data_IF_949893098808
#
_entry.id   IF_949893098808
#
_cell.length_a   1.000
_cell.length_b   1.000
_cell.length_c   1.000
_cell.angle_alpha   90.00
_cell.angle_beta   90.00
_cell.angle_gamma   90.00
#
_symmetry.space_group_name_H-M   'P 1'
#
loop_
_entity.id
_entity.type
_entity.pdbx_description
1 polymer ?
#
# COMPACT_ATOMS: atom_id res chain seq x y z
N UNK A 1 23.62 -20.87 29.23
CA UNK A 1 23.73 -19.61 29.66
C UNK A 1 22.49 -18.97 29.08
N UNK A 2 21.65 -18.56 29.56
CA UNK A 2 20.65 -17.25 28.71
C UNK A 2 21.19 -16.28 28.13
N UNK A 3 21.52 -16.02 26.91
CA UNK A 3 21.83 -14.78 26.70
C UNK A 3 21.16 -13.87 26.71
N UNK A 4 21.45 -12.59 27.29
CA UNK A 4 20.62 -10.90 27.16
C UNK A 4 20.94 -9.88 26.35
N UNK A 5 20.40 -9.11 25.75
CA UNK A 5 20.58 -8.08 24.76
C UNK A 5 21.45 -7.23 24.94
N UNK A 6 21.66 -6.86 26.64
CA UNK A 6 22.86 -6.51 27.00
C UNK A 6 24.69 -6.99 27.02
N UNK A 7 24.34 -8.12 27.13
CA UNK A 7 25.23 -8.79 26.61
C UNK A 7 25.93 -9.08 25.24
N UNK A 8 24.92 -9.09 24.56
CA UNK A 8 24.95 -9.09 22.81
C UNK A 8 25.31 -7.85 22.73
N UNK A 9 25.29 -6.53 23.04
CA UNK A 9 25.36 -5.40 22.66
C UNK A 9 27.22 -5.53 22.99
N UNK A 10 27.55 -6.04 25.01
CA UNK A 10 29.01 -5.74 24.94
C UNK A 10 29.82 -6.36 23.94
N UNK A 11 29.43 -7.34 22.94
CA UNK A 11 30.24 -8.29 22.32
C UNK A 11 30.31 -7.21 20.97
N UNK A 12 29.36 -6.17 20.86
CA UNK A 12 30.26 -5.51 19.18
C UNK A 12 29.86 -4.24 19.69
N UNK A 13 30.72 -3.43 18.23
CA UNK A 13 30.31 -1.97 18.08
C UNK A 13 28.89 -1.48 17.91
N UNK A 14 28.43 -0.17 18.47
CA UNK A 14 26.78 0.33 18.27
C UNK A 14 26.59 0.01 16.62
N UNK A 15 28.07 0.69 16.06
CA UNK A 15 27.55 0.56 14.52
C UNK A 15 27.20 -1.20 14.16
N UNK A 16 27.95 -1.78 14.78
CA UNK A 16 27.44 -3.54 14.66
C UNK A 16 26.18 -4.21 14.90
N UNK A 17 26.00 -3.78 16.12
CA UNK A 17 24.84 -3.81 17.18
C UNK A 17 23.73 -3.79 16.42
N UNK A 18 23.51 -2.11 16.25
CA UNK A 18 22.45 -1.73 15.29
C UNK A 18 21.63 -2.27 14.17
N UNK A 19 22.79 -2.50 13.17
CA UNK A 19 23.09 -3.31 11.87
C UNK A 19 22.74 -4.53 12.29
N UNK A 20 22.88 -5.32 13.21
CA UNK A 20 22.42 -6.61 13.29
C UNK A 20 21.05 -6.65 13.88
N UNK A 21 20.64 -5.60 14.54
CA UNK A 21 19.48 -6.10 14.87
C UNK A 21 18.84 -5.72 13.82
N UNK A 22 18.86 -5.10 12.68
CA UNK A 22 18.18 -4.37 11.18
C UNK A 22 18.17 -5.59 10.44
N UNK A 23 19.21 -6.25 10.43
CA UNK A 23 19.74 -7.95 9.69
C UNK A 23 18.43 -9.00 10.40
N UNK A 24 18.57 -8.81 11.17
CA UNK A 24 17.38 -10.14 12.13
C UNK A 24 15.79 -9.70 12.06
N UNK A 25 16.28 -8.22 11.89
CA UNK A 25 14.15 -7.78 12.05
C UNK A 25 13.92 -8.06 10.29
N UNK A 26 15.21 -7.76 9.66
CA UNK A 26 14.70 -7.92 8.06
C UNK A 26 14.54 -9.79 7.29
N UNK A 27 14.68 -10.25 8.32
CA UNK A 27 14.78 -12.12 8.25
C UNK A 27 15.98 -12.52 7.94
N UNK A 28 16.72 -11.69 7.75
CA UNK A 28 18.05 -12.53 7.07
C UNK A 28 18.86 -13.25 7.84
N UNK A 29 18.32 -13.88 8.47
CA UNK A 29 19.26 -15.65 9.33
C UNK A 29 17.99 -16.27 8.67
N UNK A 30 18.55 -17.06 7.86
CA UNK A 30 18.08 -18.15 6.73
C UNK A 30 17.65 -19.13 7.86
N UNK A 31 18.50 -19.67 8.70
CA UNK A 31 18.25 -21.08 9.66
C UNK A 31 19.28 -21.00 10.39
N UNK A 32 18.74 -21.90 12.06
CA UNK A 32 19.52 -22.04 13.07
C UNK A 32 19.70 -23.55 12.58
N UNK A 33 21.12 -24.61 12.56
CA UNK A 33 21.60 -25.43 12.73
C UNK A 33 22.23 -25.45 14.13
N UNK A 34 21.79 -26.98 14.93
CA UNK A 34 22.20 -27.05 15.70
C UNK A 34 22.90 -29.01 15.87
N UNK A 35 24.58 -28.47 16.28
CA UNK A 35 25.66 -30.04 16.11
C UNK A 35 26.04 -29.74 17.34
N UNK A 36 25.39 -30.70 18.22
CA UNK A 36 26.41 -30.57 19.76
C UNK A 36 25.97 -29.04 20.38
N UNK A 37 26.92 -28.51 21.11
CA UNK A 37 27.28 -27.52 21.14
C UNK A 37 27.38 -26.12 20.43
N UNK A 38 27.36 -26.21 19.17
CA UNK A 38 27.41 -25.94 18.29
C UNK A 38 26.56 -24.90 17.07
N UNK A 39 26.07 -23.42 16.94
CA UNK A 39 25.00 -23.60 16.19
C UNK A 39 25.58 -22.60 15.06
N UNK A 40 25.11 -23.16 13.92
CA UNK A 40 25.71 -22.81 12.44
C UNK A 40 24.26 -22.01 12.28
N UNK A 41 24.86 -20.78 11.26
CA UNK A 41 23.64 -20.54 10.45
C UNK A 41 23.88 -19.69 9.52
N UNK A 42 23.16 -19.41 8.29
CA UNK A 42 23.45 -18.64 7.27
C UNK A 42 22.49 -17.16 7.46
N UNK A 43 22.97 -16.16 6.92
CA UNK A 43 22.86 -15.13 6.88
C UNK A 43 23.22 -14.22 5.50
N UNK A 44 21.81 -13.56 5.20
CA UNK A 44 22.04 -12.70 3.93
C UNK A 44 22.71 -11.49 3.50
N UNK A 45 23.05 -11.21 2.56
CA UNK A 45 23.59 -9.94 2.88
C UNK A 45 24.49 -9.91 1.64
N UNK A 46 25.06 -9.00 0.81
CA UNK A 46 25.84 -8.61 -0.22
C UNK A 46 25.92 -10.51 -0.99
N UNK A 47 25.94 -11.39 -0.06
CA UNK A 47 26.64 -12.53 0.03
C UNK A 47 26.01 -13.21 0.86
N UNK A 48 25.87 -14.63 1.12
CA UNK A 48 25.33 -15.58 2.11
C UNK A 48 26.50 -15.85 2.95
N UNK A 49 26.32 -15.23 3.88
CA UNK A 49 27.56 -15.87 5.01
C UNK A 49 27.14 -16.81 6.22
N UNK A 50 28.00 -17.62 6.55
CA UNK A 50 28.37 -18.71 7.26
C UNK A 50 28.65 -18.45 8.32
N UNK A 51 27.76 -18.29 9.40
CA UNK A 51 28.05 -18.32 10.90
C UNK A 51 28.20 -19.43 11.89
N UNK A 52 28.94 -19.47 12.38
CA UNK A 52 29.34 -20.95 13.62
C UNK A 52 29.87 -20.12 15.12
N UNK A 53 28.54 -20.27 15.87
CA UNK A 53 28.71 -19.95 17.42
C UNK A 53 28.86 -21.39 18.50
N UNK A 54 29.84 -21.37 19.28
CA UNK A 54 30.26 -22.33 19.95
C UNK A 54 29.49 -21.41 21.34
N UNK A 55 28.48 -23.04 22.26
CA UNK A 55 27.99 -22.73 23.24
C UNK A 55 28.79 -23.25 24.49
N UNK A 56 29.81 -23.08 24.63
CA UNK A 56 30.82 -23.68 25.74
C UNK A 56 30.87 -22.54 26.37
N UNK A 57 31.79 -22.85 27.59
CA UNK A 57 32.29 -21.43 28.77
C UNK A 57 32.99 -20.36 27.97
N UNK A 58 33.42 -20.16 26.94
CA UNK A 58 34.38 -19.51 26.40
C UNK A 58 33.74 -18.60 25.53
N UNK A 59 32.71 -18.82 24.97
CA UNK A 59 31.79 -18.75 24.00
C UNK A 59 32.51 -17.65 22.98
N UNK A 60 32.62 -18.67 21.91
CA UNK A 60 33.24 -18.64 20.57
C UNK A 60 32.25 -18.02 19.10
N UNK A 61 32.53 -17.01 19.06
CA UNK A 61 31.51 -16.82 17.12
C UNK A 61 32.86 -16.57 16.15
N UNK A 62 32.07 -16.96 15.02
CA UNK A 62 33.13 -16.79 13.84
C UNK A 62 32.31 -16.69 12.81
N UNK A 63 32.62 -15.57 11.73
CA UNK A 63 31.59 -15.31 10.58
C UNK A 63 32.67 -15.29 8.84
N UNK A 64 32.53 -15.83 8.29
CA UNK A 64 33.64 -15.97 6.68
C UNK A 64 33.23 -14.38 6.13
N UNK A 65 32.67 -13.35 6.90
CA UNK A 65 32.62 -12.03 6.15
C UNK A 65 33.87 -11.53 6.24
N UNK A 66 33.90 -10.27 5.30
CA UNK A 66 35.84 -9.77 5.35
C UNK A 66 35.85 -8.28 6.23
N UNK A 67 34.68 -8.76 7.82
CA UNK A 67 34.64 -7.53 8.63
C UNK A 67 35.80 -7.68 9.54
N UNK A 68 36.73 -6.36 9.46
CA UNK A 68 38.11 -6.51 10.16
C UNK A 68 38.07 -5.36 11.44
N UNK A 69 36.44 -5.10 11.80
CA UNK A 69 36.89 -3.78 13.27
C UNK A 69 36.41 -4.49 14.08
N UNK A 70 36.49 -4.02 15.35
CA UNK A 70 36.36 -4.40 16.86
C UNK A 70 35.00 -4.87 16.83
N UNK A 71 35.17 -5.95 17.86
CA UNK A 71 33.72 -7.02 18.15
C UNK A 71 33.31 -7.93 17.14
N UNK A 72 32.08 -7.96 17.34
CA UNK A 72 31.32 -9.09 16.29
C UNK A 72 30.78 -8.34 15.62
N UNK A 73 30.98 -9.02 13.87
CA UNK A 73 30.35 -8.21 12.81
C UNK A 73 28.60 -8.36 13.10
N UNK A 74 28.08 -7.37 12.53
CA UNK A 74 26.62 -7.16 12.45
C UNK A 74 25.82 -8.90 11.90
N UNK A 75 26.55 -9.75 11.32
CA UNK A 75 25.98 -11.11 10.85
C UNK A 75 25.85 -11.88 12.22
N UNK A 76 26.86 -12.28 12.87
CA UNK A 76 27.13 -12.57 14.25
C UNK A 76 26.08 -12.14 15.03
N UNK A 77 25.88 -10.93 15.44
CA UNK A 77 25.00 -9.60 16.06
C UNK A 77 24.17 -10.90 16.01
N UNK A 78 23.26 -10.61 14.97
CA UNK A 78 21.43 -10.92 14.16
C UNK A 78 21.43 -12.71 14.19
N UNK A 79 22.58 -13.21 13.85
CA UNK A 79 22.75 -14.53 14.46
C UNK A 79 21.93 -15.19 16.30
N UNK A 80 23.13 -14.25 17.17
CA UNK A 80 22.80 -14.25 18.39
C UNK A 80 21.61 -13.62 18.85
N UNK A 81 20.40 -12.73 17.82
CA UNK A 81 19.51 -12.20 18.56
C UNK A 81 18.58 -13.39 18.05
N UNK A 82 18.83 -13.92 16.93
CA UNK A 82 18.01 -15.32 16.42
C UNK A 82 18.05 -16.48 17.24
N UNK A 83 19.25 -16.53 18.21
CA UNK A 83 19.35 -17.83 19.28
C UNK A 83 18.60 -17.48 20.16
N UNK A 84 18.75 -16.01 20.88
CA UNK A 84 18.07 -16.02 22.07
C UNK A 84 16.47 -15.93 21.66
N UNK A 85 16.18 -15.48 21.09
CA UNK A 85 14.67 -15.50 20.61
C UNK A 85 14.08 -16.44 20.28
N UNK A 86 15.24 -18.16 19.73
CA UNK A 86 14.88 -19.36 19.26
C UNK A 86 14.71 -19.83 20.61
N UNK A 87 15.60 -19.56 21.63
CA UNK A 87 15.52 -20.28 22.94
C UNK A 87 14.71 -19.94 23.76
N UNK A 88 13.96 -18.51 23.70
CA UNK A 88 12.33 -17.82 24.45
C UNK A 88 10.98 -18.49 23.36
N UNK A 89 11.63 -18.87 22.01
CA UNK A 89 10.63 -19.56 21.63
C UNK A 89 10.31 -21.37 22.00
N UNK A 90 11.26 -21.76 22.81
CA UNK A 90 10.76 -23.23 23.07
C UNK A 90 10.12 -23.34 24.65
N UNK A 91 9.97 -21.63 25.21
CA UNK A 91 9.41 -21.62 26.07
C UNK A 91 8.00 -21.31 25.44
N UNK A 92 7.26 -20.66 24.56
CA UNK A 92 6.29 -21.01 23.92
C UNK A 92 5.72 -22.34 23.12
N UNK A 93 6.56 -22.73 22.82
CA UNK A 93 6.01 -24.38 22.03
C UNK A 93 5.55 -25.25 23.32
N UNK A 94 5.92 -24.99 24.19
CA UNK A 94 6.02 -25.86 25.55
C UNK A 94 4.72 -25.35 26.59
N UNK A 95 4.36 -23.70 26.37
CA UNK A 95 2.96 -22.91 27.06
C UNK A 95 2.05 -23.14 25.84
N UNK A 96 2.14 -22.97 24.50
CA UNK A 96 0.97 -23.71 23.47
C UNK A 96 0.80 -25.48 23.74
N UNK A 97 1.76 -26.67 24.19
CA UNK A 97 1.76 -27.33 24.41
C UNK A 97 1.08 -28.24 25.66
N UNK A 98 0.93 -27.19 26.51
CA UNK A 98 0.36 -26.81 28.01
C UNK A 98 -1.32 -26.57 27.62
N UNK A 99 -1.64 -25.49 26.81
CA UNK A 99 -2.28 -25.17 26.20
C UNK A 99 -3.46 -25.89 25.87
N UNK A 100 -2.90 -26.62 24.46
CA UNK A 100 -3.40 -27.59 23.80
C UNK A 100 -4.16 -28.87 24.50
N UNK A 101 -3.27 -29.23 25.64
CA UNK A 101 -3.38 -30.60 26.48
C UNK A 101 -4.81 -30.01 27.27
N UNK A 102 -4.67 -28.81 27.67
CA UNK A 102 -6.17 -28.45 28.23
C UNK A 102 -7.26 -28.16 27.50
N UNK A 103 -6.94 -27.33 26.00
CA UNK A 103 -8.22 -27.62 24.98
C UNK A 103 -8.91 -28.89 24.97
N UNK A 104 -7.97 -30.02 24.83
CA UNK A 104 -8.45 -31.47 24.28
C UNK A 104 -9.56 -32.18 26.09
N UNK A 105 -9.12 -31.43 26.83
CA UNK A 105 -9.54 -32.20 27.93
C UNK A 105 -11.08 -31.01 28.59
N UNK A 106 -11.23 -30.24 28.23
CA UNK A 106 -11.81 -29.52 28.38
C UNK A 106 -13.43 -29.39 27.39
N UNK A 107 -14.65 -29.93 28.03
CA UNK A 107 -15.74 -29.55 27.10
C UNK A 107 -16.12 -28.81 26.41
N UNK A 108 -16.94 -28.74 25.18
CA UNK A 108 -17.30 -27.83 24.34
C UNK A 108 -18.41 -26.99 25.87
N UNK A 109 -19.06 -27.49 26.59
CA UNK A 109 -19.87 -26.70 27.25
C UNK A 109 -19.08 -25.71 28.18
N UNK A 110 -17.79 -26.16 29.06
CA UNK A 110 -16.88 -25.46 29.45
C UNK A 110 -16.27 -24.59 29.14
N UNK A 111 -15.35 -24.86 27.85
CA UNK A 111 -14.87 -23.70 26.72
C UNK A 111 -16.03 -22.38 26.84
N UNK A 112 -17.03 -22.83 26.47
CA UNK A 112 -18.52 -21.78 26.07
C UNK A 112 -18.22 -20.79 27.35
N UNK A 113 -18.87 -21.41 28.38
CA UNK A 113 -19.24 -21.41 29.62
C UNK A 113 -17.84 -20.03 29.98
N UNK A 114 -16.88 -20.38 29.42
CA UNK A 114 -15.33 -19.68 29.87
C UNK A 114 -15.62 -18.54 29.15
N UNK A 115 -15.61 -18.93 27.94
CA UNK A 115 -15.35 -17.71 27.11
C UNK A 115 -16.72 -16.49 27.52
N UNK A 116 -17.95 -17.23 27.26
CA UNK A 116 -18.86 -15.75 28.14
C UNK A 116 -18.37 -15.15 29.20
N UNK A 117 -17.71 -15.77 30.20
CA UNK A 117 -17.01 -15.11 31.78
C UNK A 117 -15.92 -14.13 30.68
N UNK A 118 -15.34 -14.61 29.75
CA UNK A 118 -14.42 -13.47 29.38
C UNK A 118 -14.88 -12.14 28.64
N UNK A 119 -15.48 -12.39 28.13
CA UNK A 119 -16.36 -11.82 26.80
C UNK A 119 -17.39 -10.46 28.00
N UNK A 120 -17.53 -10.82 29.03
CA UNK A 120 -17.98 -10.34 29.99
C UNK A 120 -17.25 -9.09 30.29
N UNK A 121 -15.77 -9.71 30.82
CA UNK A 121 -14.86 -9.07 31.45
C UNK A 121 -13.83 -8.26 30.46
N UNK A 122 -14.03 -8.91 29.65
CA UNK A 122 -12.94 -8.41 28.44
C UNK A 122 -13.68 -7.85 27.05
N UNK A 123 -14.18 -7.05 26.82
CA UNK A 123 -14.52 -6.24 25.65
C UNK A 123 -14.13 -6.39 24.54
N UNK A 124 -12.75 -6.65 24.18
CA UNK A 124 -11.62 -6.36 23.35
C UNK A 124 -11.42 -7.97 22.65
N UNK A 125 -11.91 -9.15 23.75
CA UNK A 125 -11.37 -10.28 23.60
C UNK A 125 -12.88 -10.46 22.61
N UNK A 126 -14.27 -9.98 23.26
CA UNK A 126 -15.48 -10.27 22.58
C UNK A 126 -15.49 -10.09 21.30
N UNK A 127 -15.05 -8.06 21.34
CA UNK A 127 -14.49 -8.06 19.49
C UNK A 127 -13.71 -8.82 18.56
N UNK A 128 -13.07 -9.14 19.06
CA UNK A 128 -11.88 -10.04 18.24
C UNK A 128 -12.75 -11.23 17.99
N UNK A 129 -13.12 -12.13 18.69
CA UNK A 129 -13.99 -12.95 18.71
C UNK A 129 -15.16 -13.10 17.94
N UNK A 130 -15.80 -11.62 17.45
CA UNK A 130 -17.02 -11.93 16.89
C UNK A 130 -16.22 -11.31 15.48
N UNK A 131 -15.41 -10.64 15.12
CA UNK A 131 -14.80 -10.90 14.04
C UNK A 131 -14.49 -12.35 13.50
N UNK A 132 -13.50 -12.84 14.11
CA UNK A 132 -12.63 -13.72 13.87
C UNK A 132 -13.50 -14.84 13.04
N UNK A 133 -14.62 -14.80 14.35
CA UNK A 133 -16.14 -16.02 13.93
C UNK A 133 -17.28 -15.37 13.35
N UNK A 134 -17.16 -14.04 12.63
CA UNK A 134 -17.97 -13.37 12.00
C UNK A 134 -18.16 -14.04 10.65
N UNK A 135 -17.52 -15.10 9.85
CA UNK A 135 -17.28 -16.42 8.94
C UNK A 135 -18.99 -16.76 9.08
N UNK A 136 -19.31 -17.05 10.93
CA UNK A 136 -20.50 -18.00 10.69
C UNK A 136 -21.74 -17.57 11.23
N UNK A 137 -21.71 -15.82 11.48
CA UNK A 137 -22.36 -14.91 11.79
C UNK A 137 -23.41 -14.49 10.45
N UNK A 138 -23.29 -14.84 9.43
CA UNK A 138 -24.01 -14.12 7.98
C UNK A 138 -23.69 -12.68 7.94
N UNK A 139 -23.78 -12.87 6.62
CA UNK A 139 -23.37 -11.13 5.63
C UNK A 139 -23.93 -10.03 6.93
N UNK A 140 -22.33 -9.32 7.04
CA UNK A 140 -22.57 -7.63 7.80
C UNK A 140 -23.03 -6.47 6.88
N UNK A 141 -23.48 -5.57 7.78
CA UNK A 141 -23.22 -4.20 6.65
C UNK A 141 -21.83 -3.48 7.12
N UNK A 142 -21.58 -2.63 5.88
CA UNK A 142 -19.98 -1.69 6.07
C UNK A 142 -20.29 -1.43 7.74
N UNK A 143 -21.31 -0.43 8.09
CA UNK A 143 -21.72 -0.03 9.34
C UNK A 143 -21.14 -0.65 10.56
N UNK A 144 -21.43 -2.43 10.48
CA UNK A 144 -21.28 -3.12 11.81
C UNK A 144 -19.81 -3.04 11.58
N UNK A 145 -18.91 -3.55 10.26
CA UNK A 145 -17.33 -3.32 10.37
C UNK A 145 -17.30 -2.24 10.93
N UNK A 146 -17.57 -0.80 10.50
CA UNK A 146 -16.65 0.42 10.89
C UNK A 146 -17.21 0.52 12.77
N UNK A 147 -18.20 -0.11 12.90
CA UNK A 147 -17.96 -0.26 14.68
C UNK A 147 -17.12 -1.28 15.10
N UNK A 148 -16.70 -1.97 14.43
CA UNK A 148 -15.74 -2.91 14.92
C UNK A 148 -14.51 -2.40 14.70
N UNK A 149 -14.26 -2.17 13.75
CA UNK A 149 -13.10 -1.25 13.33
C UNK A 149 -12.70 -0.19 14.36
N UNK A 150 -13.56 0.64 14.51
CA UNK A 150 -13.54 1.38 15.62
C UNK A 150 -12.97 1.39 17.19
N UNK A 151 -13.31 0.23 17.59
CA UNK A 151 -13.04 -0.17 18.90
C UNK A 151 -11.28 -0.44 19.21
N UNK A 152 -10.78 -0.84 17.66
CA UNK A 152 -9.20 -0.92 18.05
C UNK A 152 -8.71 0.57 18.39
N UNK A 153 -8.88 1.93 17.84
CA UNK A 153 -8.60 2.60 17.83
C UNK A 153 -9.12 3.81 19.66
N UNK A 154 -10.06 2.75 20.19
CA UNK A 154 -10.38 3.14 21.37
C UNK A 154 -9.34 2.56 22.38
N UNK A 155 -8.75 0.79 22.00
CA UNK A 155 -8.18 0.05 22.78
C UNK A 155 -6.93 0.83 22.65
N UNK A 156 -6.50 1.79 22.16
CA UNK A 156 -4.78 2.40 21.75
C UNK A 156 -5.17 3.77 22.84
N UNK A 157 -6.61 4.57 23.06
CA UNK A 157 -6.25 5.70 23.67
C UNK A 157 -6.05 5.37 25.45
N UNK A 158 -4.81 4.20 26.09
CA UNK A 158 -4.62 4.46 27.11
C UNK A 158 -3.93 5.07 27.59
N UNK A 159 -3.80 5.31 28.96
CA UNK A 159 -3.72 6.58 29.90
C UNK A 159 -1.64 6.79 29.58
N UNK A 160 -0.98 6.26 29.24
CA UNK A 160 0.63 5.95 29.34
C UNK A 160 1.32 6.35 27.33
N UNK A 161 0.40 6.81 26.39
CA UNK A 161 0.78 6.96 25.12
C UNK A 161 -0.08 5.76 24.09
N UNK A 162 -0.14 6.88 23.13
CA UNK A 162 -1.16 6.01 21.73
C UNK A 162 0.01 4.82 21.54
N UNK A 163 -0.79 3.15 21.25
CA UNK A 163 -0.30 2.49 20.60
C UNK A 163 -1.03 2.44 19.60
N UNK A 164 0.08 2.12 18.08
CA UNK A 164 -0.27 1.97 16.57
C UNK A 164 -2.13 1.25 16.77
N UNK A 165 -2.68 1.24 16.13
CA UNK A 165 -3.79 0.59 15.96
C UNK A 165 -3.20 -0.52 15.17
N UNK A 166 -3.97 -1.57 15.30
CA UNK A 166 -3.78 -3.08 14.75
C UNK A 166 -4.97 -3.74 14.06
N UNK A 167 -4.84 -3.52 12.74
CA UNK A 167 -5.82 -3.88 11.69
C UNK A 167 -5.54 -5.52 11.27
N UNK A 168 -4.36 -6.15 11.52
CA UNK A 168 -4.12 -7.34 10.81
C UNK A 168 -5.35 -8.47 10.98
N UNK A 169 -6.02 -8.46 12.23
CA UNK A 169 -7.40 -9.34 12.84
C UNK A 169 -8.20 -8.88 11.55
N UNK A 170 -8.62 -8.03 11.24
CA UNK A 170 -9.17 -7.57 9.98
C UNK A 170 -9.15 -7.86 9.13
N UNK A 171 -7.56 -7.36 8.27
CA UNK A 171 -7.33 -7.86 7.13
C UNK A 171 -7.51 -9.68 7.12
N UNK A 172 -6.84 -10.33 8.11
CA UNK A 172 -6.86 -11.61 8.14
C UNK A 172 -8.66 -11.99 7.83
N UNK A 173 -9.30 -11.77 8.62
CA UNK A 173 -10.91 -11.96 8.09
C UNK A 173 -11.53 -11.59 6.72
N UNK A 174 -11.06 -10.41 6.60
CA UNK A 174 -11.29 -10.15 4.85
C UNK A 174 -10.50 -11.45 3.75
N UNK A 175 -8.86 -11.65 3.81
CA UNK A 175 -8.46 -12.54 3.37
C UNK A 175 -9.36 -13.60 3.73
N UNK A 176 -9.77 -14.30 4.68
CA UNK A 176 -10.68 -15.52 4.91
C UNK A 176 -11.57 -15.95 3.89
N UNK A 177 -12.51 -14.51 3.60
CA UNK A 177 -13.63 -14.34 2.82
C UNK A 177 -13.05 -14.57 1.23
N UNK A 178 -12.11 -13.72 1.07
CA UNK A 178 -11.30 -13.82 -0.44
C UNK A 178 -10.95 -15.40 -0.69
N UNK A 179 -10.61 -16.32 0.14
CA UNK A 179 -9.93 -17.33 0.13
C UNK A 179 -10.93 -18.24 -0.20
N UNK A 180 -12.41 -18.04 0.41
CA UNK A 180 -13.88 -18.95 0.22
C UNK A 180 -13.81 -17.99 -1.36
N UNK A 181 -14.26 -17.23 -1.81
CA UNK A 181 -14.41 -16.71 -3.52
C UNK A 181 -15.68 -15.59 -2.75
N UNK A 182 -15.72 -15.19 -1.37
CA UNK A 182 -16.89 -14.43 -1.29
C UNK A 182 -16.16 -13.14 -1.21
N UNK A 183 -15.74 -12.28 -2.58
CA UNK A 183 -14.96 -11.10 -2.49
C UNK A 183 -16.13 -9.78 -2.45
N UNK A 184 -17.36 -9.82 -2.32
CA UNK A 184 -17.86 -8.97 -1.91
C UNK A 184 -18.32 -8.73 -0.44
N UNK A 185 -17.94 -9.44 0.12
CA UNK A 185 -17.98 -9.30 1.86
C UNK A 185 -16.51 -9.40 2.10
N UNK A 186 -15.41 -9.16 1.68
CA UNK A 186 -14.06 -8.69 1.59
C UNK A 186 -14.08 -7.51 1.14
N UNK A 187 -14.60 -7.09 0.36
CA UNK A 187 -15.12 -5.59 -0.45
C UNK A 187 -15.55 -4.79 1.27
N UNK A 188 -15.97 -5.61 1.79
CA UNK A 188 -16.97 -4.57 2.51
C UNK A 188 -16.15 -4.12 3.72
N UNK A 189 -15.53 -5.41 4.08
CA UNK A 189 -14.50 -5.34 5.04
C UNK A 189 -13.39 -4.05 4.62
N UNK A 190 -12.79 -3.98 3.53
CA UNK A 190 -11.79 -3.19 3.01
C UNK A 190 -12.51 -1.86 3.09
N UNK A 191 -13.96 -1.66 2.11
CA UNK A 191 -14.43 -0.12 2.01
C UNK A 191 -14.75 0.29 3.59
N UNK A 192 -15.16 -0.37 4.62
CA UNK A 192 -15.26 0.09 6.30
C UNK A 192 -13.73 0.35 6.40
N UNK A 193 -12.70 -0.48 6.61
CA UNK A 193 -11.50 -0.18 6.81
C UNK A 193 -10.77 1.08 6.40
N UNK A 194 -10.71 1.50 5.24
CA UNK A 194 -10.07 2.73 4.28
C UNK A 194 -11.20 3.84 4.79
N UNK A 195 -12.33 3.53 5.28
CA UNK A 195 -13.46 4.67 5.97
C UNK A 195 -13.09 5.12 7.17
N UNK A 196 -12.95 3.82 7.91
CA UNK A 196 -12.00 4.32 9.52
C UNK A 196 -11.17 5.16 9.82
N UNK A 197 -10.29 4.39 8.97
CA UNK A 197 -8.91 4.86 8.46
C UNK A 197 -8.97 6.80 8.54
N UNK A 198 -9.36 7.05 7.31
CA UNK A 198 -9.65 7.92 6.98
C UNK A 198 -10.20 8.92 7.96
N UNK A 199 -11.35 8.37 8.46
CA UNK A 199 -12.21 8.92 9.43
C UNK A 199 -11.38 9.35 10.60
N UNK A 200 -9.84 8.83 10.97
CA UNK A 200 -9.29 8.71 12.30
C UNK A 200 -8.05 9.52 12.10
N UNK A 201 -7.80 9.51 11.01
CA UNK A 201 -6.36 10.28 10.84
C UNK A 201 -5.78 11.65 10.87
N UNK A 202 -6.74 12.74 11.46
CA UNK A 202 -6.99 13.67 12.19
C UNK A 202 -6.23 13.41 13.35
N UNK A 203 -6.33 12.23 14.05
CA UNK A 203 -6.37 12.12 15.38
C UNK A 203 -5.26 11.21 15.99
N UNK A 204 -4.26 10.84 14.80
CA UNK A 204 -3.40 9.81 15.18
C UNK A 204 -2.25 10.32 14.25
N UNK A 205 -1.15 9.84 15.27
CA UNK A 205 0.21 9.91 14.63
C UNK A 205 0.50 9.14 13.43
N UNK A 206 1.02 9.62 12.46
CA UNK A 206 1.54 9.07 11.46
C UNK A 206 2.46 9.66 10.37
N UNK A 207 3.43 10.02 11.70
CA UNK A 207 4.71 10.43 11.37
C UNK A 207 5.75 9.50 10.30
N UNK A 208 5.37 8.48 10.58
CA UNK A 208 6.26 7.17 10.21
C UNK A 208 5.27 6.78 8.89
N UNK A 209 4.23 7.07 8.39
CA UNK A 209 3.15 6.41 7.43
C UNK A 209 2.64 5.47 7.71
N UNK A 210 2.71 5.30 8.58
CA UNK A 210 1.36 3.54 9.10
C UNK A 210 0.38 3.79 8.46
N UNK A 211 -0.49 4.47 9.50
CA UNK A 211 -1.63 4.95 8.50
C UNK A 211 -2.08 5.05 7.20
N UNK A 212 -1.41 6.28 6.64
CA UNK A 212 -1.46 6.65 5.42
C UNK A 212 -0.83 5.16 4.57
N UNK A 213 -0.46 4.45 4.77
CA UNK A 213 0.27 2.77 4.08
C UNK A 213 -0.70 2.37 4.68
N UNK A 214 -1.38 2.06 5.32
CA UNK A 214 -2.40 0.90 5.53
C UNK A 214 -4.00 1.84 4.46
N UNK A 215 -4.13 2.78 4.91
CA UNK A 215 -5.14 3.55 3.95
C UNK A 215 -4.74 3.14 2.46
N UNK A 216 -4.29 3.60 1.90
CA UNK A 216 -3.22 3.16 0.50
C UNK A 216 -3.99 1.95 0.29
N UNK A 217 -3.24 0.70 1.02
CA UNK A 217 -3.41 -0.69 0.68
C UNK A 217 -4.57 -1.45 0.82
N UNK A 218 -5.77 -0.72 1.85
CA UNK A 218 -7.22 -1.25 1.77
C UNK A 218 -7.94 -0.71 0.79
N UNK A 219 -7.87 0.57 0.05
CA UNK A 219 -8.22 0.90 -1.05
C UNK A 219 -7.99 0.29 -2.07
N UNK A 220 -6.40 -0.25 -2.03
CA UNK A 220 -6.05 -1.17 -3.23
C UNK A 220 -6.90 -2.51 -3.50
N UNK A 221 -6.93 -3.02 -2.15
CA UNK A 221 -7.52 -4.21 -1.89
C UNK A 221 -9.29 -3.89 -1.93
N UNK A 222 -9.69 -3.58 -1.45
CA UNK A 222 -11.11 -3.14 -2.11
C UNK A 222 -11.41 -3.11 -3.50
N UNK A 223 -10.40 -2.16 -4.59
CA UNK A 223 -10.76 -2.45 -5.73
C UNK A 223 -9.94 -3.62 -6.56
N UNK A 224 -9.38 -4.41 -6.30
CA UNK A 224 -8.92 -6.26 -6.08
C UNK A 224 -10.20 -7.24 -6.01
N UNK A 225 -10.50 -6.63 -4.92
CA UNK A 225 -11.71 -7.41 -4.78
C UNK A 225 -13.03 -6.94 -5.60
N UNK A 226 -13.33 -5.91 -5.70
CA UNK A 226 -14.60 -5.31 -6.81
C UNK A 226 -14.44 -6.16 -8.29
N UNK A 227 -12.90 -6.05 -8.54
CA UNK A 227 -12.72 -6.44 -10.23
C UNK A 227 -13.01 -8.00 -9.92
N UNK A 228 -12.63 -8.78 -8.95
CA UNK A 228 -12.57 -9.95 -8.75
C UNK A 228 -14.10 -10.99 -8.62
N UNK A 229 -14.97 -10.11 -8.14
CA UNK A 229 -16.23 -9.97 -7.76
C UNK A 229 -16.99 -10.39 -8.99
N UNK A 230 -16.71 -10.37 -10.32
CA UNK A 230 -18.09 -10.09 -11.36
C UNK A 230 -18.88 -9.47 -11.49
N UNK A 231 -18.49 -8.41 -11.18
CA UNK A 231 -20.24 -7.53 -10.91
C UNK A 231 -20.51 -7.08 -12.16
N UNK A 232 -21.56 -7.00 -12.79
CA UNK A 232 -22.23 -6.10 -13.62
C UNK A 232 -22.15 -4.58 -13.83
N UNK A 233 -22.05 -3.95 -14.43
CA UNK A 233 -21.75 -2.67 -15.10
C UNK A 233 -22.66 -1.51 -14.23
N UNK A 234 -24.17 -2.34 -13.49
CA UNK A 234 -25.36 -1.82 -12.64
C UNK A 234 -24.69 -1.77 -11.42
N UNK A 235 -24.22 -3.04 -11.20
CA UNK A 235 -23.84 -3.10 -9.81
C UNK A 235 -22.17 -2.21 -9.95
N UNK A 236 -21.47 -2.01 -10.61
CA UNK A 236 -20.22 -0.93 -10.38
C UNK A 236 -20.59 0.23 -10.43
N UNK A 237 -21.81 0.93 -10.58
CA UNK A 237 -22.04 2.05 -10.91
C UNK A 237 -22.17 3.18 -9.40
N UNK A 238 -22.25 1.91 -8.14
CA UNK A 238 -22.76 2.47 -6.83
C UNK A 238 -21.01 2.67 -6.15
N UNK A 239 -20.13 1.45 -6.51
CA UNK A 239 -18.89 1.68 -6.13
C UNK A 239 -17.83 3.04 -6.93
N UNK A 240 -18.71 2.97 -8.63
CA UNK A 240 -17.79 4.51 -9.21
C UNK A 240 -18.08 5.31 -8.75
N UNK A 241 -19.29 5.35 -8.21
CA UNK A 241 -20.02 6.52 -7.10
C UNK A 241 -19.59 6.92 -5.79
N UNK A 242 -19.30 5.80 -4.92
CA UNK A 242 -18.42 5.90 -4.05
C UNK A 242 -17.07 6.40 -3.92
N UNK A 243 -16.36 5.60 -4.81
CA UNK A 243 -14.92 6.58 -5.14
C UNK A 243 -14.96 7.71 -5.73
N UNK A 244 -15.35 8.14 -6.44
CA UNK A 244 -15.55 9.44 -7.10
C UNK A 244 -16.41 10.74 -6.27
N UNK A 245 -17.02 10.07 -5.45
CA UNK A 245 -17.31 11.27 -4.23
C UNK A 245 -16.12 11.33 -2.95
N UNK A 246 -15.31 10.25 -2.75
CA UNK A 246 -14.23 10.17 -1.84
C UNK A 246 -13.22 11.19 -2.56
N UNK A 247 -12.77 11.00 -3.78
CA UNK A 247 -12.27 12.11 -4.74
C UNK A 247 -12.43 13.28 -4.09
N UNK A 248 -13.64 13.64 -4.47
CA UNK A 248 -14.48 15.39 -4.32
C UNK A 248 -14.08 15.54 -3.02
N UNK A 249 -14.59 14.09 -1.96
CA UNK A 249 -13.90 14.96 -0.63
C UNK A 249 -12.92 15.44 -0.31
N UNK A 250 -11.69 14.51 -0.87
CA UNK A 250 -10.48 15.15 -0.67
C UNK A 250 -9.87 15.09 0.81
N UNK A 251 -10.57 13.96 1.74
CA UNK A 251 -10.43 14.13 2.99
C UNK A 251 -9.90 12.53 3.15
N UNK A 252 -8.64 12.07 3.70
CA UNK A 252 -7.45 13.09 3.96
C UNK A 252 -6.73 13.70 2.89
N UNK A 253 -6.04 14.57 2.93
CA UNK A 253 -5.99 15.30 2.50
C UNK A 253 -4.78 14.53 0.91
N UNK A 254 -4.00 13.80 1.04
CA UNK A 254 -3.35 12.55 -0.19
C UNK A 254 -4.19 11.66 -0.22
N UNK A 255 -5.83 11.66 0.36
CA UNK A 255 -6.77 10.70 -0.81
C UNK A 255 -6.86 10.64 -1.99
N UNK A 256 -6.87 12.18 -2.44
CA UNK A 256 -7.52 12.20 -3.96
C UNK A 256 -6.55 11.56 -5.48
N UNK A 257 -5.38 11.13 -5.15
CA UNK A 257 -4.60 10.58 -5.74
C UNK A 257 -4.82 8.97 -5.90
N UNK A 258 -5.04 8.43 -4.60
CA UNK A 258 -5.42 7.18 -4.44
C UNK A 258 -6.83 6.55 -4.92
N UNK A 259 -8.13 7.87 -4.77
CA UNK A 259 -8.77 7.51 -5.57
C UNK A 259 -9.39 7.67 -7.01
N UNK A 260 -8.36 8.55 -6.92
CA UNK A 260 -8.12 8.75 -8.76
C UNK A 260 -7.45 7.31 -9.14
N UNK A 261 -6.35 6.91 -8.94
CA UNK A 261 -5.71 5.48 -9.14
C UNK A 261 -7.04 4.25 -9.00
N UNK A 262 -7.41 4.37 -7.94
CA UNK A 262 -8.87 3.25 -7.59
C UNK A 262 -9.99 3.00 -8.91
N UNK A 263 -10.09 4.51 -9.29
CA UNK A 263 -11.04 4.60 -10.13
C UNK A 263 -10.45 4.02 -11.54
N UNK A 264 -9.35 4.49 -12.00
CA UNK A 264 -8.64 4.13 -13.13
C UNK A 264 -8.34 2.66 -13.06
N UNK A 265 -8.11 2.42 -11.99
CA UNK A 265 -7.89 0.68 -11.91
C UNK A 265 -9.50 0.07 -12.42
N UNK A 266 -10.39 0.33 -11.65
CA UNK A 266 -11.53 -0.08 -11.64
C UNK A 266 -12.19 -0.19 -13.02
N UNK A 267 -12.41 1.43 -13.67
CA UNK A 267 -13.24 1.53 -14.62
C UNK A 267 -12.79 0.76 -15.83
N UNK A 268 -12.52 0.01 -16.21
CA UNK A 268 -11.81 -0.98 -17.10
C UNK A 268 -12.74 -0.89 -19.12
N UNK A 269 -14.25 -0.93 -18.53
CA UNK A 269 -15.40 -1.24 -19.38
C UNK A 269 -15.53 0.43 -20.03
N UNK A 270 -16.25 0.21 -21.19
CA UNK A 270 -16.60 1.58 -22.01
C UNK A 270 -17.47 2.17 -21.35
N UNK A 271 -18.43 1.01 -20.31
CA UNK A 271 -19.75 1.32 -20.21
C UNK A 271 -19.40 2.09 -18.43
N UNK A 272 -18.64 1.68 -17.88
CA UNK A 272 -17.78 2.33 -16.65
C UNK A 272 -17.44 3.70 -17.11
N UNK A 273 -16.45 4.14 -18.06
CA UNK A 273 -15.59 4.94 -18.30
C UNK A 273 -16.67 5.99 -18.88
N UNK A 274 -17.88 5.66 -19.57
CA UNK A 274 -18.77 6.34 -19.74
C UNK A 274 -19.76 7.08 -18.51
N UNK A 275 -20.51 6.41 -17.46
CA UNK A 275 -20.46 6.85 -16.58
C UNK A 275 -19.50 7.59 -15.91
N UNK A 276 -18.44 7.26 -15.65
CA UNK A 276 -17.25 8.22 -14.93
C UNK A 276 -17.41 9.70 -15.21
N UNK A 277 -16.90 9.48 -16.72
CA UNK A 277 -16.85 10.67 -17.32
C UNK A 277 -18.56 11.63 -16.81
N UNK A 278 -19.86 10.75 -17.06
CA UNK A 278 -20.79 11.77 -16.60
C UNK A 278 -21.03 11.72 -15.10
N UNK A 279 -20.93 11.26 -14.52
CA UNK A 279 -20.36 12.02 -13.08
C UNK A 279 -19.15 12.80 -12.63
N UNK A 280 -18.23 13.02 -13.64
CA UNK A 280 -17.47 14.13 -14.15
C UNK A 280 -17.71 15.37 -14.65
N UNK A 281 -18.06 15.34 -15.73
CA UNK A 281 -18.59 16.33 -16.04
C UNK A 281 -19.37 18.07 -15.67
N UNK A 282 -20.39 18.09 -14.54
CA UNK A 282 -20.39 18.35 -13.62
C UNK A 282 -19.83 19.60 -12.72
N UNK A 283 -18.74 18.90 -12.65
CA UNK A 283 -17.41 19.49 -11.80
C UNK A 283 -16.05 20.07 -12.43
N UNK A 284 -16.28 19.64 -13.90
CA UNK A 284 -15.18 20.23 -15.15
C UNK A 284 -15.30 21.83 -14.35
N UNK A 285 -13.98 22.63 -14.80
CA UNK A 285 -14.18 24.11 -14.24
C UNK A 285 -14.57 24.97 -15.61
N UNK A 286 -14.89 25.83 -15.34
CA UNK A 286 -15.35 26.52 -16.82
C UNK A 286 -14.18 27.07 -17.27
N UNK A 287 -13.57 27.80 -16.02
CA UNK A 287 -12.71 28.84 -16.14
C UNK A 287 -10.97 27.94 -14.92
N UNK A 288 -10.11 28.14 -15.27
CA UNK A 288 -8.94 27.81 -14.42
C UNK A 288 -8.25 29.12 -13.55
N UNK A 289 -8.34 29.00 -12.46
CA UNK A 289 -7.91 29.64 -11.47
C UNK A 289 -6.55 30.53 -12.03
N UNK A 290 -6.50 31.95 -11.52
CA UNK A 290 -5.31 32.74 -12.56
C UNK A 290 -3.81 31.97 -10.78
N UNK A 291 -4.41 31.93 -9.95
CA UNK A 291 -3.29 31.89 -8.85
C UNK A 291 -3.12 29.92 -8.89
N UNK A 292 -2.12 29.54 -9.81
CA UNK A 292 -1.20 28.61 -9.88
C UNK A 292 -1.09 27.62 -8.32
N UNK A 293 -0.89 28.40 -7.59
CA UNK A 293 -0.12 27.63 -6.38
C UNK A 293 -1.93 27.53 -5.72
N UNK A 294 -2.48 27.45 -5.89
CA UNK A 294 -4.36 27.32 -4.83
C UNK A 294 -4.20 26.16 -5.04
N UNK A 295 -5.13 25.60 -4.45
CA UNK A 295 -5.75 24.27 -4.03
C UNK A 295 -7.14 24.09 -5.16
N UNK A 296 -7.17 25.49 -5.39
CA UNK A 296 -8.37 25.73 -6.33
C UNK A 296 -7.83 25.39 -7.46
N UNK A 297 -6.77 25.93 -8.12
CA UNK A 297 -6.12 25.51 -9.23
C UNK A 297 -5.75 23.74 -9.63
N UNK A 298 -5.06 23.07 -8.82
CA UNK A 298 -4.58 22.25 -8.33
C UNK A 298 -5.73 21.13 -8.36
N UNK A 299 -7.09 21.32 -8.42
CA UNK A 299 -8.81 20.42 -8.00
C UNK A 299 -8.82 20.88 -9.56
N UNK A 300 -8.89 22.20 -10.08
CA UNK A 300 -9.55 22.23 -11.29
C UNK A 300 -8.27 21.30 -12.34
N UNK A 301 -7.30 21.37 -11.91
CA UNK A 301 -6.54 20.71 -13.29
C UNK A 301 -6.49 19.18 -12.93
N UNK A 302 -6.63 18.46 -11.75
CA UNK A 302 -6.95 17.36 -11.56
C UNK A 302 -8.22 16.49 -12.02
N UNK A 303 -9.46 17.19 -12.21
CA UNK A 303 -10.45 17.04 -12.79
C UNK A 303 -10.09 17.22 -14.17
N UNK A 304 -9.49 18.16 -14.97
CA UNK A 304 -9.38 18.12 -16.37
C UNK A 304 -8.43 16.55 -16.99
N UNK A 305 -7.41 16.18 -15.94
CA UNK A 305 -6.50 15.57 -16.19
C UNK A 305 -7.16 13.91 -16.27
N UNK A 306 -8.06 14.05 -15.42
CA UNK A 306 -8.89 12.48 -14.93
C UNK A 306 -9.60 12.79 -16.07
N UNK A 307 -10.50 14.17 -16.78
CA UNK A 307 -11.63 14.09 -18.07
C UNK A 307 -10.34 13.35 -18.98
N UNK A 308 -9.44 13.70 -18.98
CA UNK A 308 -8.34 13.45 -20.33
C UNK A 308 -8.31 11.90 -20.29
N UNK A 309 -7.68 11.20 -19.20
CA UNK A 309 -7.31 10.07 -19.08
C UNK A 309 -8.33 8.97 -19.24
N UNK A 310 -10.01 9.29 -19.12
CA UNK A 310 -11.01 8.79 -19.50
C UNK A 310 -11.58 8.90 -21.01
N UNK A 311 -11.54 10.26 -21.48
CA UNK A 311 -11.81 9.76 -23.18
C UNK A 311 -10.36 9.75 -23.61
N UNK A 312 -9.00 9.27 -23.20
CA UNK A 312 -8.03 8.42 -23.68
C UNK A 312 -8.20 7.04 -23.59
N UNK A 313 -8.99 6.33 -22.45
CA UNK A 313 -9.16 5.37 -22.43
C UNK A 313 -10.37 4.49 -23.01
N UNK A 314 -11.78 5.59 -23.74
CA UNK A 314 -12.17 5.83 -24.34
C UNK A 314 -12.09 5.24 -25.98
N UNK A 315 -10.73 5.81 -26.21
CA UNK A 315 -10.20 6.05 -27.80
C UNK A 315 -10.51 6.38 -28.71
N UNK A 316 -11.17 5.96 -29.76
CA UNK A 316 -11.93 6.57 -30.83
C UNK A 316 -13.25 7.19 -30.59
N UNK A 317 -14.03 6.73 -29.68
CA UNK A 317 -14.81 7.13 -29.24
C UNK A 317 -15.21 8.93 -28.26
N UNK A 318 -13.77 8.48 -27.38
CA UNK A 318 -13.74 10.01 -26.81
C UNK A 318 -12.64 10.92 -27.89
N UNK A 319 -11.85 10.36 -28.70
CA UNK A 319 -10.93 11.34 -29.52
C UNK A 319 -11.44 13.04 -29.63
N UNK A 320 -12.50 13.13 -30.21
CA UNK A 320 -12.89 14.11 -30.73
C UNK A 320 -13.24 15.01 -29.68
N UNK A 321 -13.64 14.82 -28.38
CA UNK A 321 -13.69 15.62 -27.24
C UNK A 321 -12.58 15.86 -26.69
N UNK A 322 -11.42 14.79 -26.43
CA UNK A 322 -10.06 14.76 -26.09
C UNK A 322 -9.23 15.69 -26.57
N UNK A 323 -9.43 15.97 -28.26
CA UNK A 323 -9.07 16.68 -28.89
C UNK A 323 -9.38 18.66 -28.24
N UNK A 324 -10.93 18.60 -28.36
CA UNK A 324 -11.39 19.99 -27.98
C UNK A 324 -10.95 20.43 -26.54
N UNK A 325 -10.54 19.47 -25.52
CA UNK A 325 -10.66 19.37 -24.34
C UNK A 325 -9.24 20.09 -24.47
N UNK A 326 -8.15 19.48 -24.76
CA UNK A 326 -6.65 19.38 -24.53
C UNK A 326 -6.34 21.16 -25.77
N UNK A 327 -6.78 21.51 -26.49
CA UNK A 327 -6.98 22.12 -27.68
C UNK A 327 -7.43 23.45 -26.92
N UNK A 328 -8.36 23.53 -25.67
CA UNK A 328 -8.84 24.39 -24.78
C UNK A 328 -7.38 24.61 -23.84
N UNK A 329 -6.88 23.34 -23.14
CA UNK A 329 -6.23 23.67 -21.60
C UNK A 329 -4.77 23.63 -21.95
N UNK A 330 -4.28 23.18 -22.80
CA UNK A 330 -3.02 22.64 -23.20
C UNK A 330 -2.34 23.65 -22.68
N UNK A 331 -2.11 24.99 -22.73
CA UNK A 331 -1.54 26.31 -22.12
C UNK A 331 -1.62 26.36 -20.82
N UNK A 332 -2.46 25.98 -20.19
CA UNK A 332 -2.71 26.11 -18.49
C UNK A 332 -1.55 25.29 -17.90
N UNK A 333 -1.57 23.86 -18.38
CA UNK A 333 -0.86 23.28 -17.63
C UNK A 333 0.52 22.35 -18.47
N UNK A 334 1.23 21.63 -17.61
CA UNK A 334 2.19 21.15 -18.23
C UNK A 334 1.84 19.80 -19.06
N UNK A 335 0.86 19.03 -17.72
CA UNK A 335 0.72 17.45 -18.37
C UNK A 335 -0.15 17.69 -19.43
N UNK A 336 -1.19 18.52 -19.17
CA UNK A 336 -2.37 18.71 -20.45
C UNK A 336 -1.47 19.55 -21.71
N UNK A 337 -0.22 20.06 -21.75
CA UNK A 337 0.47 20.29 -22.87
C UNK A 337 0.91 19.04 -23.56
N UNK A 338 1.41 17.94 -23.07
CA UNK A 338 2.31 16.85 -22.70
C UNK A 338 1.25 16.18 -23.59
N UNK A 339 0.33 15.79 -22.69
CA UNK A 339 -1.05 14.62 -23.69
C UNK A 339 -1.26 15.43 -24.12
N UNK A 340 -1.79 16.74 -25.15
CA UNK A 340 -1.52 17.55 -26.43
C UNK A 340 -0.63 16.81 -27.68
N UNK A 341 0.39 17.30 -27.27
CA UNK A 341 2.17 16.73 -28.16
C UNK A 341 1.37 15.19 -28.93
N UNK A 342 1.80 14.56 -27.65
CA UNK A 342 1.94 13.16 -27.75
C UNK A 342 0.52 12.41 -28.68
N UNK A 343 -0.93 13.02 -28.86
CA UNK A 343 -2.11 12.94 -29.04
C UNK A 343 -1.93 13.23 -30.57
N UNK A 344 -1.48 14.53 -30.88
CA UNK A 344 -0.62 14.75 -31.79
C UNK A 344 0.38 13.88 -32.71
N UNK A 345 0.74 13.67 -32.06
CA UNK A 345 2.03 12.58 -32.38
C UNK A 345 1.69 11.18 -33.05
N UNK A 346 0.73 10.85 -32.07
CA UNK A 346 0.23 9.00 -32.41
C UNK A 346 -1.08 9.22 -33.31
N UNK A 347 -1.68 10.25 -33.90
CA UNK A 347 -2.29 10.72 -35.42
C UNK A 347 -1.65 11.03 -36.72
N UNK A 348 -0.15 11.06 -36.47
CA UNK A 348 0.67 11.46 -37.34
C UNK A 348 0.03 13.04 -37.44
N UNK A 349 0.10 13.82 -36.68
CA UNK A 349 0.21 15.45 -36.76
C UNK A 349 1.03 15.90 -36.59
N UNK A 350 2.46 15.30 -37.10
CA UNK A 350 3.84 15.55 -36.60
C UNK A 350 4.35 17.78 -36.78
N UNK A 351 3.80 17.97 -38.30
CA UNK A 351 3.52 19.39 -38.13
C UNK A 351 3.09 20.17 -36.67
N UNK A 352 1.88 19.65 -36.46
CA UNK A 352 1.34 20.57 -35.10
C UNK A 352 2.13 20.24 -34.66
N UNK A 353 2.32 19.25 -33.78
CA UNK A 353 3.16 18.52 -32.73
C UNK A 353 4.17 19.35 -32.21
N UNK A 354 5.21 19.57 -33.45
CA UNK A 354 6.15 20.38 -33.50
C UNK A 354 5.85 22.07 -33.16
N UNK A 355 5.06 22.44 -33.88
CA UNK A 355 4.55 23.92 -33.07
C UNK A 355 3.78 24.15 -31.93
N UNK A 356 3.51 22.93 -31.53
CA UNK A 356 3.05 23.18 -30.41
C UNK A 356 3.92 23.05 -29.18
N UNK A 357 5.27 22.07 -29.63
CA UNK A 357 6.01 21.91 -28.57
C UNK A 357 7.26 23.09 -28.54
N UNK A 358 7.02 23.80 -29.69
CA UNK A 358 7.91 25.16 -29.69
C UNK A 358 7.36 26.15 -29.05
N UNK A 359 6.05 25.59 -29.00
CA UNK A 359 5.27 27.39 -28.17
C UNK A 359 5.40 27.00 -26.76
N UNK A 360 5.63 25.54 -26.49
CA UNK A 360 5.63 24.93 -24.95
C UNK A 360 6.80 25.40 -24.61
N UNK A 361 8.02 25.76 -25.28
CA UNK A 361 9.51 26.24 -24.96
C UNK A 361 9.36 27.35 -24.25
N UNK A 362 8.49 27.97 -24.31
CA UNK A 362 8.20 29.95 -24.06
C UNK A 362 7.24 29.80 -22.80
N UNK A 363 5.91 28.97 -23.51
CA UNK A 363 5.03 28.95 -21.44
C UNK A 363 5.19 27.78 -20.62
N UNK A 364 6.49 27.08 -20.82
CA UNK A 364 6.37 26.67 -19.54
C UNK A 364 8.25 26.04 -19.61
N UNK A 365 9.05 27.62 -18.76
CA UNK A 365 10.51 27.67 -18.88
C UNK A 365 11.35 26.66 -17.97
N UNK A 366 10.55 26.69 -16.81
CA UNK A 366 10.99 25.45 -16.11
C UNK A 366 11.36 23.65 -16.97
N UNK A 367 10.45 23.66 -17.95
CA UNK A 367 10.34 22.30 -18.41
C UNK A 367 11.27 22.05 -19.89
N UNK A 368 11.85 23.32 -19.91
CA UNK A 368 12.65 23.56 -20.77
C UNK A 368 13.60 22.15 -21.53
N UNK A 369 14.39 21.42 -20.92
CA UNK A 369 14.86 20.10 -21.10
C UNK A 369 14.16 19.08 -21.72
N UNK A 370 12.97 18.79 -20.98
CA UNK A 370 11.93 17.75 -21.52
C UNK A 370 11.48 18.11 -22.48
N UNK A 371 10.94 19.36 -23.02
CA UNK A 371 10.15 19.85 -24.21
C UNK A 371 11.31 19.69 -25.49
N UNK A 372 12.42 20.43 -24.91
CA UNK A 372 13.52 20.21 -25.96
C UNK A 372 13.57 18.85 -26.61
N UNK A 373 13.68 17.54 -25.73
CA UNK A 373 13.93 15.98 -25.72
C UNK A 373 13.18 16.22 -27.10
N UNK A 374 11.09 16.70 -26.59
CA UNK A 374 10.32 15.95 -27.51
C UNK A 374 10.49 16.37 -28.33
N UNK A 375 10.95 17.95 -28.33
CA UNK A 375 11.04 18.46 -29.79
C UNK A 375 11.95 17.93 -30.75
N UNK A 376 13.11 17.17 -30.46
CA UNK A 376 14.04 16.49 -31.18
C UNK A 376 13.61 15.10 -31.40
N UNK A 377 12.68 14.69 -31.02
CA UNK A 377 12.15 13.22 -31.01
C UNK A 377 11.35 13.21 -32.21
N UNK A 378 10.32 14.16 -32.21
CA UNK A 378 9.48 14.44 -33.20
C UNK A 378 10.28 15.27 -34.56
N UNK A 379 11.16 16.13 -34.52
CA UNK A 379 11.82 16.18 -35.80
C UNK A 379 12.55 14.93 -36.26
N UNK A 380 13.19 14.24 -36.03
CA UNK A 380 13.81 13.21 -36.11
C UNK A 380 12.11 12.36 -36.85
N UNK A 381 11.14 12.26 -35.96
CA UNK A 381 10.19 11.36 -37.05
C UNK A 381 9.64 12.02 -38.28
N UNK A 382 9.61 13.02 -38.59
CA UNK A 382 9.42 13.96 -39.39
C UNK A 382 10.36 13.59 -40.20
N UNK A 383 12.01 13.51 -39.93
CA UNK A 383 12.50 13.41 -40.98
C UNK A 383 12.70 11.83 -41.36
N UNK A 384 12.35 10.91 -40.84
CA UNK A 384 12.26 9.27 -41.02
C UNK A 384 10.51 9.38 -41.94
N UNK A 385 9.62 9.78 -41.99
CA UNK A 385 8.24 9.80 -42.68
C UNK A 385 8.87 10.67 -44.51
N UNK A 386 9.58 11.87 -44.31
CA UNK A 386 9.62 12.31 -45.40
C UNK A 386 11.28 11.42 -46.07
N UNK A 387 11.70 10.80 -45.43
CA UNK A 387 12.86 9.49 -46.60
C UNK A 387 11.87 9.18 -47.70
N UNK A 388 12.06 8.98 -48.92
CA UNK A 388 11.48 8.44 -49.89
C UNK A 388 11.84 7.15 -49.71
N UNK A 389 11.06 5.99 -49.82
CA UNK A 389 11.49 4.73 -49.88
C UNK A 389 12.44 3.96 -50.87
N UNK A 390 13.69 4.18 -50.80
CA UNK A 390 14.27 3.86 -52.13
C UNK A 390 13.85 2.47 -52.57
N UNK A 391 13.25 2.46 -53.40
CA UNK A 391 12.79 0.66 -54.31
C UNK A 391 14.41 0.40 -55.12
#
# INVERSE_FOLDING_TARGET
MELTMEEIQSLCTEGSFERGLRYYREGRVEKLDFVGNTVKAVVAGTHKYRVTIRLDDDFKARCNCPYEGDGYCKHIVATLIALKNYQEGGKREKEEEVINNILDRVSLKELKEFLRRMFREDPKLKAHFKIYFADRGGEKSIQEYKEEINLLYEETADKHGVTEADFNQIQDLAESFIQRGNLREAAKIYQALSEVIAENMEVVDDSDGYYSGEFSHTVEELVKCLKQAGLKHDERKGYINYLFNRYLEGDPDFSQEIYEYALEQFCTSKEDLEYWKKLLGPHLPKTIPENKDSQKYYNAIGLLTMQTAILEALGEIGKEELYKLLQEYYREDVDLFFSYVQLLEKDGKTDQAIKIAEEGLILFNYFTDEISELLNKLQKTKMRDTKPHKK
#
